data_IF_818882569969
#
_entry.id   IF_818882569969
#
_cell.length_a   1.000
_cell.length_b   1.000
_cell.length_c   1.000
_cell.angle_alpha   90.00
_cell.angle_beta   90.00
_cell.angle_gamma   90.00
#
_symmetry.space_group_name_H-M   'P 1'
#
loop_
_entity.id
_entity.type
_entity.pdbx_description
1 polymer ?
#
# COMPACT_ATOMS: atom_id res chain seq x y z
N UNK A 1 1.80 2.90 15.05
CA UNK A 1 2.67 3.04 14.23
C UNK A 1 3.62 2.82 15.15
N UNK A 2 4.25 3.60 16.27
CA UNK A 2 5.19 4.08 16.81
C UNK A 2 5.29 2.92 17.92
N UNK A 3 4.40 2.45 18.90
CA UNK A 3 4.63 1.65 19.17
C UNK A 3 4.69 0.09 18.77
N UNK A 4 4.09 -0.50 17.53
CA UNK A 4 4.56 -1.50 17.13
C UNK A 4 5.68 -1.47 16.50
N UNK A 5 6.38 -0.35 16.12
CA UNK A 5 8.06 0.25 15.59
C UNK A 5 8.93 0.04 16.91
N UNK A 6 9.04 0.06 17.65
CA UNK A 6 9.60 0.24 19.32
C UNK A 6 9.71 -1.37 19.84
N UNK A 7 8.33 -2.02 19.56
CA UNK A 7 8.38 -3.31 19.72
C UNK A 7 9.25 -4.24 19.16
N UNK A 8 8.94 -4.03 17.44
CA UNK A 8 9.76 -4.59 16.63
C UNK A 8 11.73 -4.12 16.60
N UNK A 9 11.83 -3.21 16.82
CA UNK A 9 12.84 -2.85 17.13
C UNK A 9 13.86 -3.20 18.46
N UNK A 10 13.40 -4.04 19.61
CA UNK A 10 13.81 -4.62 20.62
C UNK A 10 14.47 -6.20 19.98
N UNK A 11 13.66 -6.82 19.30
CA UNK A 11 14.15 -7.86 18.23
C UNK A 11 15.12 -7.69 17.50
N UNK A 12 15.15 -6.39 16.24
CA UNK A 12 15.67 -6.39 15.51
C UNK A 12 16.07 -4.54 15.38
N UNK A 13 17.64 -4.53 16.23
CA UNK A 13 17.69 -3.34 16.45
C UNK A 13 18.26 -2.63 15.30
N UNK A 14 18.64 -2.76 14.28
CA UNK A 14 19.01 -2.68 12.85
C UNK A 14 17.92 -2.71 11.79
N UNK A 15 16.76 -3.52 12.15
CA UNK A 15 15.84 -3.73 11.28
C UNK A 15 15.58 -2.30 10.49
N UNK A 16 14.97 -2.64 9.51
CA UNK A 16 14.28 -1.21 8.30
C UNK A 16 12.93 -1.90 8.34
N UNK A 17 11.93 -0.70 7.87
CA UNK A 17 10.15 -1.08 7.73
C UNK A 17 9.76 -0.92 6.54
N UNK A 18 9.22 -1.56 6.46
CA UNK A 18 7.93 -1.68 5.48
C UNK A 18 6.49 -0.88 5.90
N UNK A 19 6.19 0.01 5.15
CA UNK A 19 4.46 0.11 5.83
C UNK A 19 3.73 -0.57 5.17
N UNK A 20 2.75 -1.46 5.96
CA UNK A 20 1.84 -2.10 5.49
C UNK A 20 0.44 -1.21 5.53
N UNK A 21 -0.47 -0.85 4.05
CA UNK A 21 -1.64 -0.32 4.36
C UNK A 21 -2.31 -1.63 3.31
N UNK A 22 -2.87 -2.48 4.50
CA UNK A 22 -3.67 -3.71 4.46
C UNK A 22 -5.17 -3.45 4.03
N UNK A 23 -6.00 -2.30 4.94
CA UNK A 23 -7.32 -2.37 5.33
C UNK A 23 -8.00 -1.59 4.26
N UNK A 24 -9.42 -1.87 3.71
CA UNK A 24 -9.88 -1.43 2.61
C UNK A 24 -8.95 -1.07 1.50
N UNK A 25 -10.31 -0.82 0.38
CA UNK A 25 -9.06 0.13 -0.93
C UNK A 25 -8.27 0.85 -0.57
N UNK A 26 -7.14 0.73 -0.26
CA UNK A 26 -6.28 1.84 -0.25
C UNK A 26 -5.81 3.03 -1.29
N UNK A 27 -6.82 2.65 -2.35
CA UNK A 27 -6.47 3.31 -3.70
C UNK A 27 -8.07 3.84 -4.00
N UNK A 28 -8.77 3.72 -3.23
CA UNK A 28 -10.08 4.64 -3.35
C UNK A 28 -10.61 5.79 -3.30
N UNK A 29 -9.49 6.84 -3.21
CA UNK A 29 -9.38 8.31 -2.99
C UNK A 29 -8.19 8.66 -3.70
N UNK A 30 -9.12 10.09 -4.38
CA UNK A 30 -7.98 10.82 -5.21
C UNK A 30 -6.59 11.02 -4.77
N UNK A 31 -5.99 11.00 -5.94
CA UNK A 31 -4.08 10.71 -5.66
C UNK A 31 -4.09 11.88 -4.72
N UNK A 32 -4.15 12.91 -4.54
CA UNK A 32 -3.68 13.80 -3.32
C UNK A 32 -4.13 13.12 -2.01
N UNK A 33 -4.93 12.27 -1.53
CA UNK A 33 -5.69 12.24 -0.28
C UNK A 33 -4.68 10.76 0.08
N UNK A 34 -4.14 10.26 -1.04
CA UNK A 34 -3.33 9.04 -1.10
C UNK A 34 -1.53 9.56 -0.71
N UNK A 35 -1.47 10.56 -1.01
CA UNK A 35 0.09 11.24 -0.96
C UNK A 35 0.10 11.80 0.64
N UNK A 36 -1.14 12.55 0.98
CA UNK A 36 -1.07 12.85 2.12
C UNK A 36 -0.97 11.55 3.34
N UNK A 37 -1.72 10.35 2.66
CA UNK A 37 -1.87 9.41 3.51
C UNK A 37 -0.38 8.12 3.89
N UNK A 38 0.12 8.28 2.61
CA UNK A 38 1.56 7.56 1.92
C UNK A 38 3.35 8.36 3.00
N UNK A 39 2.86 9.60 2.58
CA UNK A 39 4.05 10.42 2.30
C UNK A 39 4.59 11.43 3.84
N UNK A 40 3.88 10.96 4.63
CA UNK A 40 3.70 11.48 6.05
C UNK A 40 4.45 9.70 6.66
N UNK A 41 4.54 8.69 6.02
CA UNK A 41 4.81 7.24 6.77
C UNK A 41 6.38 7.03 5.84
N UNK A 42 6.52 7.38 4.58
CA UNK A 42 7.75 7.22 4.46
C UNK A 42 8.63 8.39 4.76
N UNK A 43 8.34 9.35 5.45
CA UNK A 43 9.37 10.43 5.97
C UNK A 43 9.35 9.96 7.31
N UNK A 44 9.24 8.84 7.72
CA UNK A 44 9.26 7.88 9.42
C UNK A 44 11.01 7.06 9.40
N UNK A 45 11.81 7.68 10.12
CA UNK A 45 12.71 7.16 10.23
C UNK A 45 12.91 5.72 10.00
N UNK A 46 14.10 4.88 9.57
CA UNK A 46 13.83 3.43 8.94
C UNK A 46 13.13 2.90 7.90
N UNK A 47 11.81 3.69 8.07
CA UNK A 47 10.78 3.12 6.75
C UNK A 47 11.21 3.76 5.44
N UNK A 48 11.85 2.77 4.60
CA UNK A 48 12.59 2.23 3.25
C UNK A 48 11.51 2.26 2.24
N UNK A 49 10.09 1.72 2.35
CA UNK A 49 9.32 1.30 1.41
C UNK A 49 7.69 1.45 1.70
N UNK A 50 6.72 0.52 1.33
CA UNK A 50 5.01 0.42 0.93
C UNK A 50 4.73 -0.50 0.51
N UNK A 51 3.96 -1.36 1.73
CA UNK A 51 3.51 -2.52 1.11
C UNK A 51 1.66 -1.66 0.59
N UNK A 52 1.04 -1.84 -0.44
CA UNK A 52 -0.03 -1.37 -0.78
C UNK A 52 -1.22 -2.85 -1.00
N UNK A 53 -2.04 -3.18 0.02
CA UNK A 53 -3.52 -3.89 -0.64
C UNK A 53 -4.32 -3.02 -1.58
N UNK A 54 -4.75 -3.24 -2.34
CA UNK A 54 -5.74 -2.22 -3.34
C UNK A 54 -6.36 -3.90 -4.09
N UNK A 55 -7.78 -3.05 -5.13
CA UNK A 55 -8.95 -3.95 -5.94
C UNK A 55 -7.98 -2.99 -7.03
N UNK A 56 -7.77 -4.38 -8.19
CA UNK A 56 -7.60 -4.01 -9.41
C UNK A 56 -8.39 -3.24 -10.11
N UNK A 57 -10.12 -2.80 -9.80
CA UNK A 57 -10.80 -1.72 -10.80
C UNK A 57 -11.04 -0.34 -10.09
N UNK A 58 -9.51 -0.04 -8.72
CA UNK A 58 -9.36 0.95 -8.48
C UNK A 58 -8.10 1.62 -8.62
N UNK A 59 -7.55 1.50 -9.73
CA UNK A 59 -6.36 2.04 -10.19
C UNK A 59 -6.42 2.78 -11.45
N UNK A 60 -6.81 4.15 -11.46
CA UNK A 60 -6.67 5.29 -12.63
C UNK A 60 -5.48 5.50 -13.09
N UNK A 61 -5.44 6.34 -14.59
CA UNK A 61 -4.33 6.55 -14.52
C UNK A 61 -3.46 7.35 -13.58
N UNK A 62 -3.85 7.91 -12.91
CA UNK A 62 -3.41 9.27 -11.51
C UNK A 62 -2.66 8.71 -10.83
N UNK A 63 -3.09 7.54 -10.53
CA UNK A 63 -3.00 6.51 -9.14
C UNK A 63 -2.10 5.60 -9.61
N UNK A 64 -1.36 5.11 -10.96
CA UNK A 64 -0.62 4.62 -11.38
C UNK A 64 0.31 5.33 -11.48
N UNK A 65 0.74 6.27 -12.36
CA UNK A 65 1.88 7.66 -12.44
C UNK A 65 2.09 7.61 -10.76
N UNK A 66 1.14 7.84 -9.88
CA UNK A 66 1.87 8.34 -8.50
C UNK A 66 2.86 6.63 -7.67
N UNK A 67 1.83 5.96 -8.26
CA UNK A 67 2.67 4.30 -7.34
C UNK A 67 4.46 3.92 -8.15
N UNK A 68 4.29 4.40 -9.75
CA UNK A 68 5.28 4.60 -10.43
C UNK A 68 6.32 5.48 -9.88
N UNK A 69 6.38 6.34 -9.48
CA UNK A 69 6.95 7.74 -9.08
C UNK A 69 7.45 7.36 -7.59
N UNK A 70 6.23 6.78 -6.77
CA UNK A 70 7.12 6.20 -5.69
C UNK A 70 7.63 4.91 -5.89
N UNK A 71 7.65 3.94 -6.66
CA UNK A 71 8.60 3.08 -7.06
C UNK A 71 9.70 3.42 -7.16
N UNK A 72 10.00 4.66 -7.83
CA UNK A 72 11.44 4.89 -8.72
C UNK A 72 11.98 5.59 -7.04
N UNK A 73 11.52 6.01 -5.77
CA UNK A 73 11.99 6.62 -4.87
C UNK A 73 11.98 5.87 -3.43
N UNK A 74 11.35 4.43 -3.62
CA UNK A 74 10.98 3.49 -2.70
C UNK A 74 11.04 2.08 -2.54
N UNK A 75 10.80 1.08 -1.58
CA UNK A 75 10.46 -0.52 -2.13
C UNK A 75 9.25 -0.13 -2.05
N UNK A 76 8.51 -0.32 -3.06
CA UNK A 76 7.18 -0.84 -2.98
C UNK A 76 6.34 -1.65 -3.74
N UNK A 77 5.76 -2.49 -2.86
CA UNK A 77 4.99 -3.81 -3.25
C UNK A 77 3.72 -3.35 -3.13
N UNK A 78 2.83 -3.78 -4.59
CA UNK A 78 1.21 -3.33 -4.84
C UNK A 78 0.81 -4.94 -4.70
N UNK A 79 -0.40 -5.25 -3.70
CA UNK A 79 -0.71 -6.60 -3.63
C UNK A 79 -2.17 -6.50 -4.12
N UNK A 80 -2.82 -6.88 -5.45
CA UNK A 80 -4.22 -7.30 -6.11
C UNK A 80 -5.05 -8.00 -5.70
N UNK A 81 -6.14 -7.97 -4.64
CA UNK A 81 -6.92 -8.36 -4.21
C UNK A 81 -8.11 -9.14 -5.36
N UNK A 82 -7.56 -10.10 -6.10
CA UNK A 82 -8.47 -11.18 -6.79
C UNK A 82 -8.95 -12.03 -6.26
N UNK A 83 -10.37 -11.62 -6.47
CA UNK A 83 -10.78 -13.05 -5.33
C UNK A 83 -11.47 -14.23 -7.13
N UNK A 84 -11.55 -13.82 -7.86
CA UNK A 84 -11.73 -15.27 -9.56
C UNK A 84 -11.02 -14.26 -10.84
N UNK A 85 -10.18 -15.17 -11.45
CA UNK A 85 -10.25 -14.92 -12.96
C UNK A 85 -11.65 -15.25 -14.20
N UNK A 86 -12.64 -15.87 -13.47
CA UNK A 86 -13.60 -15.90 -13.79
C UNK A 86 -14.78 -15.17 -13.75
N UNK A 87 -15.29 -13.70 -14.81
CA UNK A 87 -16.84 -13.15 -14.45
C UNK A 87 -17.75 -13.60 -14.27
N UNK A 88 -18.29 -14.93 -14.56
CA UNK A 88 -19.20 -15.53 -14.16
C UNK A 88 -19.69 -15.32 -12.60
N UNK A 89 -18.15 -16.03 -11.67
CA UNK A 89 -17.91 -16.14 -10.53
C UNK A 89 -17.84 -14.63 -9.64
N UNK A 90 -17.55 -13.78 -10.40
CA UNK A 90 -17.08 -12.46 -9.72
C UNK A 90 -18.81 -11.78 -10.01
N UNK A 91 -19.60 -11.64 -11.41
CA UNK A 91 -20.84 -11.38 -10.80
C UNK A 91 -21.69 -12.31 -9.74
N UNK A 92 -21.38 -13.34 -9.76
CA UNK A 92 -22.41 -14.40 -8.44
C UNK A 92 -21.77 -13.57 -7.10
N UNK A 93 -20.42 -13.29 -6.96
CA UNK A 93 -20.74 -13.01 -5.76
C UNK A 93 -20.72 -11.30 -5.25
N UNK A 94 -21.33 -10.58 -6.67
CA UNK A 94 -21.26 -9.27 -6.63
C UNK A 94 -20.23 -8.58 -5.86
N UNK A 95 -19.57 -8.69 -6.81
CA UNK A 95 -17.52 -8.34 -7.01
C UNK A 95 -17.16 -7.97 -8.10
#
# INVERSE_FOLDING_TARGET
>A
FKEIKEKMHEKWHEGKYIAYFQAFTNTHAPVEVLKEKFEPVLKEPGVVGLSIGTRPDCLPDDVVEYLADLNQRTYLWVELGLQTIHQSTSDLINR
#
